data_IF_617673930477
#
_entry.id   IF_617673930477
#
_cell.length_a   1.000
_cell.length_b   1.000
_cell.length_c   1.000
_cell.angle_alpha   90.00
_cell.angle_beta   90.00
_cell.angle_gamma   90.00
#
_symmetry.space_group_name_H-M   'P 1'
#
loop_
_entity.id
_entity.type
_entity.pdbx_description
1 polymer ?
#
# COMPACT_ATOMS: atom_id res chain seq x y z
N UNK A 1 -21.39 11.37 -6.11
CA UNK A 1 -20.28 11.89 -6.49
C UNK A 1 -19.54 10.60 -6.04
N UNK A 2 -18.09 10.82 -7.21
CA UNK A 2 -17.08 9.79 -6.67
C UNK A 2 -16.28 10.19 -5.79
N UNK A 3 -15.54 9.08 -4.97
CA UNK A 3 -14.78 9.27 -3.62
C UNK A 3 -13.39 9.90 -4.78
N UNK A 4 -12.93 11.14 -3.85
CA UNK A 4 -11.47 11.67 -4.53
C UNK A 4 -10.67 11.04 -4.64
N UNK A 5 -10.31 9.56 -3.71
CA UNK A 5 -9.38 8.22 -2.95
C UNK A 5 -10.07 7.20 -3.19
N UNK A 6 -9.88 6.35 -3.69
CA UNK A 6 -10.05 5.09 -3.91
C UNK A 6 -9.28 4.23 -3.61
N UNK A 7 -9.19 2.94 -2.96
CA UNK A 7 -8.08 2.04 -2.78
C UNK A 7 -9.17 0.77 -3.49
N UNK A 8 -8.16 -0.13 -3.75
CA UNK A 8 -8.04 -1.19 -4.79
C UNK A 8 -7.44 -2.47 -3.41
N UNK A 9 -7.96 -3.93 -3.27
CA UNK A 9 -7.39 -4.76 -2.54
C UNK A 9 -7.05 -5.96 -3.37
N UNK A 10 -5.67 -6.19 -3.74
CA UNK A 10 -5.59 -8.09 -4.17
C UNK A 10 -5.22 -8.74 -3.03
N UNK A 11 -5.85 -9.67 -2.27
CA UNK A 11 -5.15 -10.59 -1.37
C UNK A 11 -4.13 -11.61 -2.20
N UNK A 12 -3.21 -11.56 -1.62
CA UNK A 12 -2.47 -13.41 -1.97
C UNK A 12 -2.15 -13.63 -0.72
N UNK A 13 -1.64 -15.16 -1.00
CA UNK A 13 -1.32 -16.06 0.37
C UNK A 13 -0.57 -15.35 1.85
N UNK A 14 0.44 -14.50 1.25
CA UNK A 14 1.90 -13.97 2.14
C UNK A 14 1.26 -12.36 2.71
N UNK A 15 0.87 -11.55 1.57
CA UNK A 15 0.43 -9.90 1.49
C UNK A 15 -0.50 -9.71 1.19
N UNK A 16 -0.74 -8.97 1.49
CA UNK A 16 -2.34 -8.07 0.85
C UNK A 16 -1.53 -6.79 -0.31
N UNK A 17 -1.98 -6.65 -1.30
CA UNK A 17 -1.72 -5.34 -2.02
C UNK A 17 -2.76 -4.20 -2.12
N UNK A 18 -2.65 -2.98 -1.39
CA UNK A 18 -3.42 -1.81 -1.32
C UNK A 18 -2.68 -1.14 -2.57
N UNK A 19 -4.07 -0.75 -3.63
CA UNK A 19 -4.21 0.32 -4.65
C UNK A 19 -4.38 1.54 -4.27
N UNK A 20 -3.70 2.52 -4.47
CA UNK A 20 -4.47 3.60 -4.36
C UNK A 20 -4.65 4.46 -5.59
N UNK A 21 -6.01 5.03 -5.60
CA UNK A 21 -6.66 5.20 -7.24
C UNK A 21 -7.25 7.04 -6.38
N UNK A 22 -6.22 8.06 -7.47
CA UNK A 22 -6.77 9.21 -7.23
C UNK A 22 -7.59 9.89 -8.51
N UNK A 23 -8.67 10.15 -8.17
CA UNK A 23 -9.73 10.93 -9.53
C UNK A 23 -9.00 12.27 -9.90
N UNK A 24 -8.12 13.21 -8.81
CA UNK A 24 -7.63 14.29 -9.05
C UNK A 24 -6.45 14.69 -7.91
N UNK A 25 -6.25 15.96 -7.47
CA UNK A 25 -5.20 16.35 -6.66
C UNK A 25 -6.32 16.45 -5.37
N UNK A 26 -5.63 15.93 -4.38
CA UNK A 26 -6.19 15.94 -2.93
C UNK A 26 -5.40 16.95 -2.09
N UNK A 27 -6.62 17.19 -1.34
CA UNK A 27 -5.78 18.02 -0.30
C UNK A 27 -5.63 17.09 1.11
N UNK A 28 -4.60 17.90 2.29
CA UNK A 28 -3.96 17.07 3.15
C UNK A 28 -5.91 16.81 4.06
N UNK A 29 -6.36 17.66 4.41
CA UNK A 29 -7.50 17.57 5.14
C UNK A 29 -8.64 16.42 5.19
N UNK A 30 -8.22 15.48 3.95
CA UNK A 30 -8.73 14.34 3.33
C UNK A 30 -8.52 13.30 4.22
N UNK A 31 -7.30 13.19 4.70
CA UNK A 31 -7.22 11.97 5.76
C UNK A 31 -8.15 12.13 7.02
N UNK A 32 -8.80 13.03 6.93
CA UNK A 32 -10.03 13.00 8.35
C UNK A 32 -10.80 11.94 7.78
N UNK A 33 -10.87 12.12 6.52
CA UNK A 33 -12.56 11.54 6.31
C UNK A 33 -11.99 10.27 5.20
N UNK A 34 -11.40 9.66 5.35
CA UNK A 34 -10.71 8.61 4.24
C UNK A 34 -11.10 7.01 4.78
N UNK A 35 -11.92 6.50 4.30
CA UNK A 35 -12.42 5.05 4.59
C UNK A 35 -11.14 4.24 3.87
N UNK A 36 -10.66 3.55 5.07
CA UNK A 36 -9.38 2.83 4.62
C UNK A 36 -10.02 1.10 4.78
N UNK A 37 -9.74 0.22 3.94
CA UNK A 37 -9.75 -0.79 3.55
C UNK A 37 -9.67 -1.66 4.92
N UNK A 38 -10.54 -2.57 5.11
CA UNK A 38 -9.88 -4.00 6.00
C UNK A 38 -8.86 -4.05 5.67
N UNK A 39 -7.91 -4.92 5.96
CA UNK A 39 -6.65 -6.32 5.89
C UNK A 39 -7.04 -7.28 6.40
N UNK A 40 -6.20 -8.71 5.87
CA UNK A 40 -5.99 -9.25 7.32
C UNK A 40 -4.32 -8.52 7.88
N UNK A 41 -4.67 -8.38 8.89
CA UNK A 41 -3.04 -7.90 9.68
C UNK A 41 -2.46 -9.36 9.96
N UNK A 42 -2.53 -10.50 9.90
CA UNK A 42 -1.71 -11.69 9.53
C UNK A 42 -1.19 -11.20 8.52
N UNK A 43 -1.08 -10.78 7.28
CA UNK A 43 -0.42 -10.92 6.33
C UNK A 43 0.61 -9.45 6.01
N UNK A 44 1.33 -9.55 5.36
CA UNK A 44 1.98 -7.88 4.94
C UNK A 44 1.74 -7.11 4.09
N UNK A 45 1.76 -6.14 4.06
CA UNK A 45 0.92 -5.02 3.13
C UNK A 45 2.01 -4.63 2.34
N UNK A 46 1.58 -4.60 0.94
CA UNK A 46 2.04 -3.96 -0.30
C UNK A 46 1.85 -2.74 -0.75
N UNK A 47 1.82 -1.71 -0.92
CA UNK A 47 1.32 -0.39 -1.15
C UNK A 47 1.66 0.56 -2.41
N UNK A 48 0.83 0.62 -3.03
CA UNK A 48 1.36 1.18 -5.00
C UNK A 48 0.39 1.99 -5.24
N UNK A 49 0.22 2.77 -6.36
CA UNK A 49 -0.22 3.99 -6.67
C UNK A 49 0.32 5.00 -6.91
N UNK A 50 -0.48 6.11 -7.62
CA UNK A 50 0.46 7.48 -7.81
C UNK A 50 -0.14 8.43 -6.49
N UNK A 51 0.27 8.99 -5.88
CA UNK A 51 -0.54 9.18 -4.48
C UNK A 51 0.94 10.66 -3.90
N UNK A 52 0.50 11.74 -3.16
CA UNK A 52 1.08 12.44 -2.65
C UNK A 52 2.16 11.17 -1.10
N UNK A 53 3.31 11.76 -0.71
CA UNK A 53 3.78 11.89 0.44
C UNK A 53 3.19 11.04 1.25
N UNK A 54 2.63 12.51 1.86
CA UNK A 54 2.00 12.00 3.17
C UNK A 54 0.67 11.50 3.18
N UNK A 55 0.15 10.81 2.43
CA UNK A 55 -0.88 9.80 1.89
C UNK A 55 -0.30 8.28 2.40
N UNK A 56 1.37 8.29 1.88
CA UNK A 56 1.54 7.21 2.13
C UNK A 56 2.46 6.84 3.60
N UNK A 57 2.80 8.05 4.28
CA UNK A 57 3.36 7.77 5.75
C UNK A 57 1.62 7.69 7.08
N UNK A 58 0.35 8.35 5.78
CA UNK A 58 -0.55 7.81 7.24
C UNK A 58 -1.07 6.69 6.94
N UNK A 59 -0.83 5.98 5.64
CA UNK A 59 -1.00 4.53 5.53
C UNK A 59 0.03 3.53 6.18
N UNK A 60 1.27 3.86 5.89
CA UNK A 60 2.04 3.18 6.76
C UNK A 60 1.82 3.34 7.96
N UNK A 61 1.49 3.88 8.59
CA UNK A 61 0.88 4.42 10.00
C UNK A 61 -0.23 3.70 10.41
N UNK A 62 -1.03 3.77 9.61
CA UNK A 62 -2.20 2.82 10.27
C UNK A 62 -2.64 1.47 10.06
N UNK A 63 -1.09 1.00 9.20
CA UNK A 63 -1.46 -0.52 8.73
C UNK A 63 0.14 -1.07 9.47
N UNK A 64 0.11 -0.47 10.67
CA UNK A 64 1.69 -0.58 10.64
C UNK A 64 1.70 -1.91 11.95
N UNK A 65 0.03 -2.47 12.29
CA UNK A 65 0.23 -4.03 13.00
C UNK A 65 0.57 -5.51 11.81
N UNK A 66 0.44 -4.85 10.56
CA UNK A 66 1.21 -5.76 9.77
C UNK A 66 2.03 -5.63 9.76
N UNK A 67 2.62 -7.82 9.40
CA UNK A 67 3.90 -8.13 10.12
C UNK A 67 4.95 -7.41 9.39
N UNK A 68 5.04 -7.16 7.82
CA UNK A 68 5.77 -6.09 7.14
C UNK A 68 4.84 -4.83 6.14
N UNK A 69 5.18 -3.89 6.10
CA UNK A 69 5.01 -3.26 5.00
C UNK A 69 5.94 -2.78 3.82
N UNK A 70 5.46 -3.12 3.14
CA UNK A 70 6.50 -2.17 1.42
C UNK A 70 5.89 -1.10 0.78
N UNK A 71 6.79 -0.22 0.28
CA UNK A 71 6.23 0.61 -0.96
C UNK A 71 6.58 -0.16 -2.54
N UNK A 72 5.78 -0.16 -3.26
CA UNK A 72 6.70 -0.63 -5.03
C UNK A 72 6.49 1.11 -5.32
N UNK A 73 8.50 0.33 -5.83
CA UNK A 73 8.56 1.42 -6.74
C UNK A 73 8.96 0.48 -8.20
N UNK A 74 8.59 0.45 -9.17
CA UNK A 74 8.36 0.56 -10.52
C UNK A 74 9.57 0.26 -11.14
N UNK A 75 10.65 0.72 -10.46
CA UNK A 75 11.94 0.48 -11.02
C UNK A 75 12.91 -0.46 -10.04
N UNK A 76 12.39 -1.11 -8.80
CA UNK A 76 13.00 -1.60 -7.32
C UNK A 76 12.44 -2.70 -7.55
N UNK A 77 10.64 -3.25 -7.48
CA UNK A 77 10.18 -3.85 -6.49
C UNK A 77 9.15 -3.30 -5.60
N UNK A 78 8.90 -4.25 -4.10
CA UNK A 78 8.50 -3.80 -3.15
C UNK A 78 9.32 -3.55 -2.23
N UNK A 79 10.28 -2.27 -1.95
CA UNK A 79 11.01 -1.73 -0.53
C UNK A 79 10.60 -1.76 0.76
N UNK A 80 10.67 -2.77 1.68
CA UNK A 80 10.26 -3.00 2.87
C UNK A 80 10.66 -1.80 3.62
N UNK A 81 9.37 -1.06 4.01
CA UNK A 81 9.65 -0.03 4.96
C UNK A 81 9.54 0.21 6.65
N UNK A 82 8.77 -0.75 6.99
CA UNK A 82 8.63 -1.63 7.99
C UNK A 82 8.44 -3.09 8.11
N UNK A 83 8.93 -3.80 9.43
CA UNK A 83 9.02 -5.23 9.73
C UNK A 83 8.90 -5.27 11.04
N UNK A 84 8.20 -6.48 11.50
CA UNK A 84 8.10 -7.58 12.85
C UNK A 84 8.49 -8.56 12.62
N UNK A 85 8.68 -9.04 11.13
CA UNK A 85 9.51 -10.45 10.81
C UNK A 85 10.84 -10.41 11.09
N UNK A 86 11.21 -11.26 11.41
CA UNK A 86 12.85 -11.57 12.00
C UNK A 86 13.66 -11.79 10.91
N UNK A 87 13.30 -11.73 9.29
CA UNK A 87 14.04 -12.74 8.47
C UNK A 87 13.64 -11.41 7.37
N UNK A 88 12.93 -10.57 7.55
CA UNK A 88 12.42 -9.42 6.58
C UNK A 88 12.82 -8.31 7.11
N UNK A 89 14.03 -6.86 6.57
CA UNK A 89 14.25 -5.82 6.92
C UNK A 89 13.97 -5.26 6.46
N UNK A 90 13.93 -3.60 6.92
CA UNK A 90 13.44 -2.36 6.24
C UNK A 90 14.88 -2.28 4.97
N UNK A 91 14.95 -2.00 4.02
CA UNK A 91 15.54 -1.99 3.13
C UNK A 91 15.79 -2.81 2.02
N UNK A 92 15.11 -4.11 2.33
CA UNK A 92 14.91 -5.61 1.56
C UNK A 92 13.90 -5.03 0.25
N UNK A 93 13.73 -5.25 -0.88
CA UNK A 93 13.65 -5.53 -2.04
C UNK A 93 12.53 -7.02 -2.16
N UNK A 94 11.27 -6.82 -2.34
CA UNK A 94 10.57 -8.09 -2.59
C UNK A 94 10.41 -7.95 -4.17
N UNK A 95 11.04 -9.06 -4.58
CA UNK A 95 11.06 -8.98 -6.31
C UNK A 95 9.10 -9.43 -6.88
N UNK A 96 8.75 -8.00 -6.70
CA UNK A 96 7.26 -8.40 -7.24
C UNK A 96 7.32 -7.15 -8.58
N UNK A 97 6.44 -7.77 -9.53
CA UNK A 97 6.29 -7.08 -11.30
C UNK A 97 4.89 -7.08 -11.03
N UNK A 98 4.69 -6.21 -11.02
CA UNK A 98 3.03 -5.52 -11.73
C UNK A 98 3.30 -5.48 -13.02
N UNK A 99 1.86 -6.42 -14.29
CA UNK A 99 2.89 -6.53 -15.18
C UNK A 99 1.54 -5.74 -16.35
N UNK A 100 0.35 -5.06 -15.76
CA UNK A 100 -0.03 -4.15 -16.28
C UNK A 100 -1.41 -4.94 -16.69
N UNK A 101 -1.51 -6.45 -16.81
CA UNK A 101 -2.15 -7.36 -17.02
C UNK A 101 -2.79 -7.98 -15.64
N UNK A 102 -2.31 -7.55 -14.57
CA UNK A 102 -2.82 -7.98 -13.20
C UNK A 102 -3.92 -6.68 -13.46
N UNK A 103 -5.50 -7.14 -13.88
CA UNK A 103 -6.41 -6.67 -14.20
C UNK A 103 -7.09 -6.28 -12.64
N UNK A 104 -6.59 -4.89 -12.24
CA UNK A 104 -7.03 -4.05 -10.66
C UNK A 104 -8.31 -4.03 -11.43
N UNK A 105 -9.30 -5.26 -11.36
CA UNK A 105 -10.85 -4.76 -11.07
C UNK A 105 -11.18 -5.69 -9.93
#
# INVERSE_FOLDING_TARGET
MDKLVNFGIIEKEKYSILIINLSENIEPSILRELELPKINHRKGLIITGRAPIWLYAFLVHYYHPTPFIALYDPRLGAVVVQSHVKDLKVGDVLDISFDGRDNFG
#
